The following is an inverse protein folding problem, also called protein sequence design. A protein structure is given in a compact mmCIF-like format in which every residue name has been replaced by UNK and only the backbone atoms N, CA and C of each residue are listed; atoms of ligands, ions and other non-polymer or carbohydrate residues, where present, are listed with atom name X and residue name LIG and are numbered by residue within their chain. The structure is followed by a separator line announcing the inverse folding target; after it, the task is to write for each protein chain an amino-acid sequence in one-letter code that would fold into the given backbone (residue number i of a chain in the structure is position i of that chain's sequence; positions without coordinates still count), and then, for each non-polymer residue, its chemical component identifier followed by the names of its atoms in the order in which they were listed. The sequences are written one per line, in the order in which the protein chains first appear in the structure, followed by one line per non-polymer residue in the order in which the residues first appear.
data_IF_627355225592
#
_entry.id   IF_627355225592
#
_cell.length_a   1.000
_cell.length_b   1.000
_cell.length_c   1.000
_cell.angle_alpha   90.00
_cell.angle_beta   90.00
_cell.angle_gamma   90.00
#
_symmetry.space_group_name_H-M   'P 1'
#
loop_
_entity.id
_entity.type
_entity.pdbx_description
1 polymer ?
#
# COMPACT_ATOMS: atom_id res chain seq x y z
N UNK A 1 -1.93 4.17 19.62
CA UNK A 1 -0.57 3.80 20.62
C UNK A 1 -0.07 5.26 20.96
N UNK A 2 -0.23 5.51 22.21
CA UNK A 2 -0.05 6.49 23.28
C UNK A 2 1.76 6.59 23.39
N UNK A 3 1.79 7.91 22.95
CA UNK A 3 3.94 8.36 22.82
C UNK A 3 4.03 8.20 24.16
N UNK A 4 5.22 7.43 24.44
CA UNK A 4 5.84 7.41 25.89
C UNK A 4 6.57 8.92 26.40
N UNK A 5 6.60 9.10 25.90
CA UNK A 5 6.99 10.51 26.12
C UNK A 5 6.45 12.22 26.26
N UNK A 6 4.67 11.62 25.67
CA UNK A 6 4.08 12.76 26.03
C UNK A 6 2.68 12.24 26.43
N UNK A 7 2.39 10.82 26.48
CA UNK A 7 1.25 10.02 26.95
C UNK A 7 -0.23 10.45 25.50
N UNK A 8 0.47 11.69 24.57
CA UNK A 8 -0.55 11.71 23.50
C UNK A 8 -0.68 10.69 22.49
N UNK A 9 -1.20 10.38 21.44
CA UNK A 9 -1.47 9.80 20.52
C UNK A 9 0.13 9.74 19.22
N UNK A 10 0.37 9.03 18.81
CA UNK A 10 1.97 8.99 18.00
C UNK A 10 1.45 10.15 16.58
N UNK A 11 2.39 10.28 16.64
CA UNK A 11 1.88 11.47 14.71
C UNK A 11 2.41 10.51 14.06
N UNK A 12 1.78 10.70 12.58
CA UNK A 12 2.71 10.06 11.42
C UNK A 12 4.01 10.00 11.44
N UNK A 13 4.73 10.95 11.51
CA UNK A 13 6.41 11.31 11.86
C UNK A 13 7.08 9.97 12.41
N UNK A 14 6.27 9.54 13.38
CA UNK A 14 6.62 8.33 14.64
C UNK A 14 6.32 7.27 13.86
N UNK A 15 5.21 7.52 13.88
CA UNK A 15 4.87 5.94 12.67
C UNK A 15 5.57 5.48 11.54
N UNK A 16 6.17 6.53 10.74
CA UNK A 16 7.56 6.52 9.48
C UNK A 16 8.58 6.25 10.35
N UNK A 17 8.99 6.99 11.26
CA UNK A 17 10.89 6.73 11.81
C UNK A 17 10.29 5.05 12.50
N UNK A 18 9.23 4.95 12.73
CA UNK A 18 9.24 3.22 13.50
C UNK A 18 9.40 2.06 12.28
N UNK A 19 8.27 2.71 10.86
CA UNK A 19 8.44 1.62 9.58
C UNK A 19 9.83 1.54 9.30
N UNK A 20 10.60 2.76 9.37
CA UNK A 20 11.92 2.87 8.34
C UNK A 20 13.02 1.98 9.04
N UNK A 21 12.89 2.34 10.69
CA UNK A 21 13.78 1.46 11.12
C UNK A 21 13.92 -0.08 11.04
N UNK A 22 12.44 -0.34 10.90
CA UNK A 22 12.38 -1.76 10.85
C UNK A 22 12.59 -2.13 9.23
N UNK A 23 12.40 -1.72 8.27
CA UNK A 23 12.72 -1.62 6.76
C UNK A 23 14.42 -1.56 7.05
N UNK A 24 15.10 -0.73 7.63
CA UNK A 24 17.08 -0.81 7.67
C UNK A 24 17.13 -1.86 8.18
N UNK A 25 16.41 -2.65 9.03
CA UNK A 25 16.99 -4.01 9.68
C UNK A 25 16.96 -5.22 8.66
N UNK A 26 16.11 -5.09 7.93
CA UNK A 26 15.74 -5.70 6.42
C UNK A 26 16.02 -6.01 5.31
N UNK A 27 17.14 -4.63 5.12
CA UNK A 27 17.63 -3.96 3.55
C UNK A 27 16.37 -3.46 2.77
N UNK A 28 15.38 -3.36 3.44
CA UNK A 28 14.29 -2.27 2.53
C UNK A 28 14.55 -1.04 2.29
N UNK A 29 14.69 0.00 1.44
CA UNK A 29 14.38 0.23 1.13
C UNK A 29 12.70 1.17 0.97
N UNK A 30 12.85 2.72 0.90
CA UNK A 30 11.53 3.14 0.17
C UNK A 30 10.16 2.85 1.04
N UNK A 31 10.63 2.86 2.36
CA UNK A 31 9.19 2.40 3.15
C UNK A 31 8.66 3.51 3.59
N UNK A 32 7.29 3.67 3.41
CA UNK A 32 6.24 4.96 4.01
C UNK A 32 5.11 4.21 4.36
N UNK A 33 4.43 5.56 5.08
CA UNK A 33 3.55 5.22 6.27
C UNK A 33 2.08 4.22 5.25
N UNK A 34 2.15 4.28 3.94
CA UNK A 34 1.39 3.77 3.13
C UNK A 34 1.29 2.40 2.58
N UNK A 35 2.95 2.29 2.45
CA UNK A 35 3.56 0.75 1.77
C UNK A 35 3.07 -0.25 2.33
N UNK A 36 2.81 -0.56 3.51
CA UNK A 36 2.22 -2.42 4.39
C UNK A 36 0.69 -1.97 3.79
N UNK A 37 -0.19 -1.10 3.79
CA UNK A 37 -1.99 -0.54 3.52
C UNK A 37 -1.62 -1.08 2.39
N UNK A 38 -1.04 -0.54 0.72
CA UNK A 38 -0.83 -0.93 -0.55
C UNK A 38 -0.27 -2.50 -1.05
N UNK A 39 0.70 -2.69 0.05
CA UNK A 39 1.16 -4.26 0.15
C UNK A 39 0.37 -5.42 0.52
N UNK A 40 -0.49 -5.35 1.49
CA UNK A 40 -1.75 -5.79 1.51
C UNK A 40 -2.46 -5.85 0.26
N UNK A 41 -3.36 -4.75 0.60
CA UNK A 41 -4.02 -4.67 -1.23
C UNK A 41 -3.83 -5.25 -2.49
N UNK A 42 -2.44 -5.22 -3.13
CA UNK A 42 -1.96 -5.98 -4.28
C UNK A 42 -2.22 -7.47 -3.44
N UNK A 43 -1.64 -8.05 -2.69
CA UNK A 43 -1.40 -9.38 -2.49
C UNK A 43 -3.11 -10.11 -2.28
N UNK A 44 -3.69 -9.38 -1.52
CA UNK A 44 -5.25 -9.59 -1.41
C UNK A 44 -5.76 -9.79 -2.82
N UNK A 45 -5.69 -8.25 -3.72
CA UNK A 45 -6.59 -8.43 -5.09
C UNK A 45 -5.38 -9.61 -6.05
N UNK A 46 -4.21 -10.13 -5.65
CA UNK A 46 -3.66 -11.24 -6.77
C UNK A 46 -4.20 -12.31 -6.08
N UNK A 47 -4.92 -12.76 -5.08
CA UNK A 47 -5.30 -13.30 -4.15
C UNK A 47 -6.55 -14.28 -4.80
N UNK A 48 -7.71 -12.79 -4.55
CA UNK A 48 -9.17 -12.75 -5.12
C UNK A 48 -9.37 -12.02 -5.90
N UNK A 49 -9.07 -11.62 -6.50
CA UNK A 49 -9.23 -10.66 -7.61
C UNK A 49 -10.80 -10.01 -7.22
N UNK A 50 -10.99 -9.98 -5.73
CA UNK A 50 -11.91 -9.03 -5.76
C UNK A 50 -11.57 -7.38 -4.45
N UNK A 51 -12.20 -6.51 -6.01
CA UNK A 51 -11.95 -5.15 -5.66
C UNK A 51 -13.06 -4.74 -4.94
N UNK A 52 -14.10 -5.30 -5.07
CA UNK A 52 -15.22 -4.62 -4.21
C UNK A 52 -14.87 -4.61 -3.14
N UNK A 53 -14.40 -5.96 -2.34
CA UNK A 53 -14.32 -6.05 -1.46
C UNK A 53 -13.47 -5.51 -0.33
N UNK A 54 -12.20 -5.40 -1.28
CA UNK A 54 -11.07 -4.33 -0.92
C UNK A 54 -11.26 -2.91 -1.21
N UNK A 55 -12.15 -2.32 -1.66
CA UNK A 55 -12.91 -1.04 -1.86
C UNK A 55 -13.45 -0.89 -0.46
N UNK A 56 -14.19 -1.59 -0.15
CA UNK A 56 -14.95 -1.47 1.13
C UNK A 56 -13.58 -1.32 2.42
N UNK A 57 -12.61 -2.00 2.19
CA UNK A 57 -11.96 -2.51 3.19
C UNK A 57 -10.85 -1.14 3.27
N UNK A 58 -11.00 -0.75 2.53
CA UNK A 58 -10.24 0.62 2.11
C UNK A 58 -10.84 1.68 2.35
N UNK A 59 -12.23 1.38 2.51
CA UNK A 59 -12.91 2.61 2.44
C UNK A 59 -12.78 3.85 1.37
N UNK A 60 -12.15 3.63 0.05
CA UNK A 60 -12.59 4.16 -1.13
C UNK A 60 -13.79 4.43 -2.03
N UNK A 61 -13.86 5.33 -2.35
CA UNK A 61 -15.54 5.86 -3.32
C UNK A 61 -15.30 5.14 -4.35
N UNK A 62 -14.17 4.58 -5.09
CA UNK A 62 -14.48 3.48 -6.02
C UNK A 62 -13.65 2.70 -6.62
N UNK A 63 -13.85 1.40 -7.51
CA UNK A 63 -12.81 0.38 -7.41
C UNK A 63 -11.12 1.13 -8.05
N UNK A 64 -11.78 1.96 -9.02
CA UNK A 64 -10.59 2.10 -9.74
C UNK A 64 -9.51 3.14 -9.16
N UNK A 65 -9.79 3.66 -8.12
CA UNK A 65 -9.01 3.93 -7.18
C UNK A 65 -8.12 3.41 -6.34
N UNK A 66 -8.86 2.31 -5.84
CA UNK A 66 -8.33 0.88 -4.99
C UNK A 66 -7.21 0.41 -6.25
N UNK A 67 -7.59 0.11 -7.18
CA UNK A 67 -6.30 -0.63 -7.91
C UNK A 67 -5.18 0.40 -8.14
N UNK A 68 -5.36 1.57 -8.47
CA UNK A 68 -4.30 2.74 -8.62
C UNK A 68 -3.46 2.79 -7.94
N UNK A 69 -4.50 2.62 -6.32
CA UNK A 69 -3.62 2.68 -4.96
C UNK A 69 -2.88 1.41 -4.92
N UNK A 70 -3.08 0.36 -5.10
CA UNK A 70 -2.35 -0.78 -4.72
C UNK A 70 -1.21 -1.38 -6.20
N UNK A 71 -0.97 -0.59 -7.43
CA UNK A 71 -0.23 -0.60 -8.64
C UNK A 71 -1.21 -1.51 -9.18
N UNK A 72 -2.04 -2.41 -9.03
CA UNK A 72 -2.81 -3.09 -10.23
C UNK A 72 -2.60 -2.48 -11.45
N UNK A 73 -3.21 -1.54 -11.40
CA UNK A 73 -3.53 -0.27 -13.00
C UNK A 73 -2.55 0.11 -13.47
N UNK A 74 -0.98 0.10 -13.06
CA UNK A 74 0.23 -0.23 -13.85
C UNK A 74 0.54 -1.03 -14.35
N UNK A 75 0.41 -2.06 -13.53
CA UNK A 75 0.82 -3.36 -14.25
C UNK A 75 0.06 -3.85 -15.32
N UNK A 76 -1.20 -3.73 -15.34
CA UNK A 76 -1.66 -4.23 -16.51
C UNK A 76 -1.60 -3.13 -17.76
N UNK A 77 -1.15 -2.07 -17.65
CA UNK A 77 -1.03 -1.10 -18.71
C UNK A 77 0.71 -1.87 -19.42
N UNK A 78 1.14 -1.83 -18.84
CA UNK A 78 2.86 -1.94 -18.54
C UNK A 78 2.46 -3.33 -19.59
N UNK A 79 1.92 -4.67 -19.16
CA UNK A 79 1.82 -5.66 -19.38
C UNK A 79 0.89 -5.38 -20.70
N UNK A 80 0.24 -4.11 -21.40
CA UNK A 80 -0.69 -4.37 -22.43
C UNK A 80 0.37 -4.07 -23.78
N UNK A 81 1.43 -3.02 -23.15
CA UNK A 81 2.22 -2.43 -24.18
C UNK A 81 3.18 -3.31 -24.63
N UNK A 82 3.94 -4.33 -23.30
CA UNK A 82 4.50 -5.32 -23.82
C UNK A 82 4.21 -6.62 -24.75
N UNK A 83 3.04 -6.53 -24.82
CA UNK A 83 2.36 -7.62 -25.69
C UNK A 83 1.79 -6.63 -27.28
N UNK A 84 2.42 -5.61 -27.65
CA UNK A 84 1.63 -4.67 -28.60
C UNK A 84 3.08 -4.45 -29.35
N UNK A 85 2.72 -5.00 -30.82
CA UNK A 85 4.14 -5.10 -31.76
C UNK A 85 3.10 -4.49 -32.92
N UNK A 86 3.70 -3.35 -33.64
CA UNK A 86 3.00 -2.85 -34.90
C UNK A 86 4.11 -3.44 -36.01
#
# INVERSE_FOLDING_TARGET
FASKKTGKPITRIQAYRIMNAAAEKVGLDEIGTHTLRKTFGYHYYQKTKDVVMLQTIFNHSAPSITLRYIGIQQDEIDKSLEDFSL
#
